data_IF_431536180857
#
_entry.id   IF_431536180857
#
_cell.length_a   1.000
_cell.length_b   1.000
_cell.length_c   1.000
_cell.angle_alpha   90.00
_cell.angle_beta   90.00
_cell.angle_gamma   90.00
#
_symmetry.space_group_name_H-M   'P 1'
#
loop_
_entity.id
_entity.type
_entity.pdbx_description
1 polymer ?
#
# COMPACT_ATOMS: atom_id res chain seq x y z
N UNK A 1 35.14 -2.20 -14.51
CA UNK A 1 33.59 -1.95 -15.53
C UNK A 1 32.45 -2.60 -14.45
N UNK A 2 32.15 -2.09 -13.63
CA UNK A 2 30.98 -3.29 -12.59
C UNK A 2 30.16 -2.67 -11.56
N UNK A 3 31.37 -1.58 -10.37
CA UNK A 3 31.00 -0.97 -9.72
C UNK A 3 29.99 0.31 -9.88
N UNK A 4 30.89 1.32 -11.37
CA UNK A 4 30.12 2.23 -11.96
C UNK A 4 28.27 1.67 -11.83
N UNK A 5 28.26 0.84 -12.93
CA UNK A 5 26.89 0.14 -13.36
C UNK A 5 26.14 0.11 -12.44
N UNK A 6 26.59 -0.83 -11.34
CA UNK A 6 26.25 -1.00 -9.80
C UNK A 6 25.26 0.28 -9.39
N UNK A 7 26.69 1.03 -8.74
CA UNK A 7 26.44 2.69 -8.55
C UNK A 7 24.83 3.20 -9.43
N UNK A 8 25.61 3.08 -10.61
CA UNK A 8 24.03 4.16 -11.36
C UNK A 8 22.55 2.72 -11.24
N UNK A 9 22.28 1.48 -11.17
CA UNK A 9 21.62 0.92 -10.85
C UNK A 9 20.75 1.38 -9.52
N UNK A 10 22.44 1.29 -8.45
CA UNK A 10 21.33 1.70 -6.63
C UNK A 10 20.70 2.93 -6.76
N UNK A 11 21.51 3.78 -7.60
CA UNK A 11 21.34 5.72 -7.73
C UNK A 11 19.63 5.47 -8.46
N UNK A 12 19.10 5.17 -9.52
CA UNK A 12 18.18 4.79 -10.19
C UNK A 12 17.03 4.12 -9.64
N UNK A 13 17.14 3.10 -8.51
CA UNK A 13 16.41 2.48 -8.41
C UNK A 13 16.14 3.55 -6.65
N UNK A 14 16.90 4.15 -6.35
CA UNK A 14 16.60 4.88 -5.10
C UNK A 14 15.81 6.27 -5.73
N UNK A 15 16.16 6.54 -6.70
CA UNK A 15 15.23 7.84 -7.16
C UNK A 15 13.91 7.15 -7.62
N UNK A 16 13.84 6.12 -7.92
CA UNK A 16 12.26 5.25 -8.39
C UNK A 16 11.35 5.44 -6.82
N UNK A 17 12.40 4.97 -6.00
CA UNK A 17 12.16 4.56 -4.65
C UNK A 17 11.66 6.13 -3.93
N UNK A 18 12.07 7.50 -4.22
CA UNK A 18 11.67 8.31 -3.67
C UNK A 18 10.58 9.08 -4.22
N UNK A 19 10.61 8.96 -5.85
CA UNK A 19 9.75 9.31 -6.77
C UNK A 19 7.93 8.69 -5.89
N UNK A 20 7.97 7.42 -5.91
CA UNK A 20 6.72 6.71 -5.36
C UNK A 20 6.41 7.56 -4.38
N UNK A 21 7.27 7.05 -2.94
CA UNK A 21 6.83 7.41 -1.48
C UNK A 21 6.52 9.26 -1.62
N UNK A 22 7.26 10.08 -2.71
CA UNK A 22 6.34 11.23 -3.06
C UNK A 22 5.34 11.44 -3.38
N UNK A 23 5.01 10.49 -4.01
CA UNK A 23 3.30 10.38 -5.06
C UNK A 23 2.19 9.89 -3.87
N UNK A 24 3.09 8.97 -2.80
CA UNK A 24 1.87 8.52 -1.75
C UNK A 24 2.13 9.26 -1.01
N UNK A 25 2.85 10.46 -0.58
CA UNK A 25 2.47 11.40 0.31
C UNK A 25 2.10 12.94 0.28
N UNK A 26 2.05 13.14 -0.90
CA UNK A 26 1.30 13.78 -1.88
C UNK A 26 -0.57 13.52 -1.67
N UNK A 27 -0.67 12.56 -2.28
CA UNK A 27 -1.94 11.87 -2.28
C UNK A 27 -2.62 11.96 -0.46
N UNK A 28 -1.57 11.26 0.25
CA UNK A 28 -2.15 11.85 1.24
C UNK A 28 -2.42 12.76 2.16
N UNK A 29 -1.54 13.88 1.19
CA UNK A 29 -1.52 15.04 2.28
C UNK A 29 -2.97 15.60 1.25
N UNK A 30 -3.24 15.64 -0.12
CA UNK A 30 -4.20 16.28 -0.45
C UNK A 30 -5.12 15.14 -0.30
N UNK A 31 -5.40 14.15 0.29
CA UNK A 31 -6.79 13.33 0.89
C UNK A 31 -7.17 12.72 -0.16
N UNK A 32 -6.83 12.45 -1.16
CA UNK A 32 -7.50 11.62 -2.59
C UNK A 32 -8.05 10.89 -2.44
N UNK A 33 -9.64 10.96 -2.90
CA UNK A 33 -10.60 9.83 -2.87
C UNK A 33 -10.08 8.24 -3.00
N UNK A 34 -9.01 8.12 -3.32
CA UNK A 34 -8.86 6.89 -4.07
C UNK A 34 -8.13 6.28 -2.68
N UNK A 35 -7.45 7.02 -2.34
CA UNK A 35 -6.25 6.75 -0.76
C UNK A 35 -7.49 6.41 -0.03
N UNK A 36 -8.44 7.18 0.20
CA UNK A 36 -9.44 7.25 1.64
C UNK A 36 -9.93 5.68 1.61
N UNK A 37 -10.34 5.13 -0.04
CA UNK A 37 -10.76 3.74 -0.08
C UNK A 37 -9.63 2.88 -0.25
N UNK A 38 -8.52 3.08 0.46
CA UNK A 38 -7.60 1.98 0.43
C UNK A 38 -7.63 1.30 1.99
N UNK A 39 -8.52 2.39 2.84
CA UNK A 39 -8.61 2.25 4.21
C UNK A 39 -7.05 2.65 5.31
N UNK A 40 -7.78 2.92 6.47
CA UNK A 40 -6.48 3.62 7.41
C UNK A 40 -5.21 2.74 7.39
N UNK A 41 -4.18 3.50 7.27
CA UNK A 41 -2.90 2.85 7.81
C UNK A 41 -2.50 2.19 9.00
N UNK A 42 -2.56 0.96 9.38
CA UNK A 42 -2.18 0.16 10.24
C UNK A 42 -0.91 0.93 11.72
N UNK A 43 -1.58 0.73 12.81
CA UNK A 43 -0.69 1.20 13.91
C UNK A 43 0.85 0.57 13.62
N UNK A 44 0.43 -0.57 13.56
CA UNK A 44 1.54 -2.22 13.79
C UNK A 44 2.67 -1.45 12.97
N UNK A 45 4.13 -1.25 13.47
CA UNK A 45 5.14 -1.09 12.51
C UNK A 45 5.18 -1.60 11.06
N UNK A 46 4.92 -3.01 11.13
CA UNK A 46 4.80 -4.22 10.13
C UNK A 46 4.22 -3.84 9.12
N UNK A 47 2.85 -4.25 9.60
CA UNK A 47 1.98 -3.25 8.99
C UNK A 47 1.44 -2.27 8.27
N UNK A 48 2.25 -1.72 8.89
CA UNK A 48 2.55 0.17 8.04
C UNK A 48 3.27 0.02 7.01
N UNK A 49 4.31 -0.72 7.07
CA UNK A 49 5.45 -0.79 6.24
C UNK A 49 4.58 -1.44 5.01
N UNK A 50 4.14 -2.70 5.17
CA UNK A 50 3.52 -3.41 4.16
C UNK A 50 2.17 -2.65 3.46
N UNK A 51 1.39 -1.70 4.30
CA UNK A 51 0.45 -0.85 3.78
C UNK A 51 1.30 0.13 2.90
N UNK A 52 2.09 0.60 3.28
CA UNK A 52 3.01 1.75 2.37
C UNK A 52 3.37 1.17 1.19
N UNK A 53 4.19 0.01 0.97
CA UNK A 53 4.52 -0.40 -0.02
C UNK A 53 3.48 -0.75 -1.20
N UNK A 54 2.45 -1.10 -0.90
CA UNK A 54 1.26 -1.87 -1.58
C UNK A 54 0.70 -0.38 -2.03
N UNK A 55 0.28 0.99 -0.85
CA UNK A 55 -0.23 2.14 -1.66
C UNK A 55 0.60 2.93 -2.81
N UNK A 56 1.87 2.54 -2.25
CA UNK A 56 3.08 3.07 -3.21
C UNK A 56 2.71 2.81 -4.85
N UNK A 57 2.98 0.99 -4.61
CA UNK A 57 2.33 0.39 -5.97
C UNK A 57 1.20 0.76 -7.06
N UNK A 58 0.43 0.93 -6.14
CA UNK A 58 -0.76 1.97 -6.69
C UNK A 58 -0.64 3.06 -7.29
N UNK A 59 0.07 4.40 -6.46
CA UNK A 59 0.58 5.60 -6.79
C UNK A 59 1.14 5.62 -8.08
N UNK A 60 2.33 4.24 -8.58
CA UNK A 60 2.98 4.62 -9.22
C UNK A 60 1.80 4.15 -10.78
N UNK A 61 1.24 3.05 -10.09
CA UNK A 61 0.46 2.70 -11.63
C UNK A 61 -0.67 3.75 -11.92
N UNK A 62 -1.46 4.37 -10.84
CA UNK A 62 -1.79 6.03 -11.03
C UNK A 62 -1.14 6.83 -11.93
N UNK A 63 0.29 7.45 -11.45
CA UNK A 63 0.60 8.14 -12.25
C UNK A 63 1.57 8.39 -13.58
N UNK A 64 1.44 6.41 -14.03
CA UNK A 64 2.13 5.96 -15.07
C UNK A 64 0.79 6.15 -16.24
N UNK A 65 -0.59 5.82 -15.59
CA UNK A 65 -1.59 5.68 -16.59
C UNK A 65 -2.32 7.52 -16.38
N UNK A 66 -1.58 8.52 -15.83
CA UNK A 66 -2.68 9.10 -15.95
C UNK A 66 -4.11 9.38 -15.18
N UNK A 67 -4.20 8.53 -14.09
CA UNK A 67 -5.35 7.77 -13.44
C UNK A 67 -5.83 9.02 -12.49
N UNK A 68 -6.62 9.61 -12.65
CA UNK A 68 -6.95 10.80 -11.97
C UNK A 68 -8.78 10.78 -11.06
N UNK A 69 -9.38 9.58 -11.10
CA UNK A 69 -10.57 9.21 -10.96
C UNK A 69 -10.49 8.72 -9.20
N UNK A 70 -11.34 8.77 -9.05
CA UNK A 70 -11.67 8.31 -7.53
C UNK A 70 -11.52 6.40 -7.46
N UNK A 71 -11.26 5.90 -8.22
CA UNK A 71 -11.30 4.27 -7.92
C UNK A 71 -9.81 4.31 -8.03
N UNK A 72 -9.30 3.44 -7.23
CA UNK A 72 -7.71 2.97 -6.49
C UNK A 72 -7.17 2.79 -8.00
N UNK A 73 -7.88 2.19 -8.98
CA UNK A 73 -6.90 1.13 -10.50
C UNK A 73 -7.77 1.82 -11.98
N UNK A 74 -8.50 3.30 -11.61
CA UNK A 74 -9.43 3.65 -12.52
C UNK A 74 -10.19 2.14 -13.26
N UNK A 75 -10.35 3.20 -14.50
CA UNK A 75 -10.67 1.88 -15.41
C UNK A 75 -10.33 1.24 -15.76
N UNK A 76 -11.20 -0.02 -17.04
CA UNK A 76 -10.40 -1.32 -17.21
C UNK A 76 -9.10 -0.81 -18.29
N UNK A 77 -7.91 -2.15 -18.49
CA UNK A 77 -6.53 -1.61 -18.86
C UNK A 77 -6.64 -2.00 -20.15
N UNK A 78 -6.42 -0.88 -21.39
CA UNK A 78 -6.73 -0.88 -22.61
C UNK A 78 -5.63 -1.50 -23.34
N UNK A 79 -4.81 -1.59 -22.81
CA UNK A 79 -2.92 -2.09 -23.80
C UNK A 79 -2.88 -3.43 -22.66
N UNK A 80 -1.87 -4.41 -23.33
CA UNK A 80 -1.45 -5.94 -22.64
C UNK A 80 -0.13 -5.44 -21.73
N UNK A 81 0.65 -4.34 -21.92
CA UNK A 81 1.55 -3.42 -20.88
C UNK A 81 0.92 -2.85 -19.67
N UNK A 82 -0.32 -2.36 -19.52
CA UNK A 82 -1.45 -1.74 -18.65
C UNK A 82 -1.81 -3.10 -18.20
N UNK A 83 -2.65 -4.35 -18.82
CA UNK A 83 -3.05 -5.45 -17.97
C UNK A 83 -2.29 -5.95 -16.80
N UNK A 84 -0.74 -6.24 -17.65
CA UNK A 84 0.27 -6.75 -16.48
C UNK A 84 0.48 -5.77 -15.29
N UNK A 85 1.03 -4.27 -15.12
CA UNK A 85 0.68 -3.34 -14.55
C UNK A 85 -0.24 -3.51 -13.49
N UNK A 86 -1.31 -3.62 -14.01
CA UNK A 86 -2.80 -3.30 -13.39
C UNK A 86 -3.18 -4.83 -12.94
N UNK A 87 -2.54 -5.80 -12.96
CA UNK A 87 -2.03 -6.92 -11.81
C UNK A 87 -1.61 -6.56 -10.71
N UNK A 88 -0.46 -6.02 -11.43
CA UNK A 88 0.84 -5.89 -9.90
C UNK A 88 -0.09 -5.12 -9.03
N UNK A 89 -0.98 -3.73 -9.68
CA UNK A 89 -1.67 -3.08 -8.75
C UNK A 89 -2.56 -3.63 -8.14
N UNK A 90 -3.66 -4.77 -8.66
CA UNK A 90 -4.66 -4.80 -8.40
C UNK A 90 -4.00 -6.10 -6.95
N UNK A 91 -3.32 -6.82 -6.95
CA UNK A 91 -2.58 -7.79 -6.42
C UNK A 91 -2.04 -6.78 -4.89
N UNK A 92 -2.03 -5.34 -4.88
CA UNK A 92 -1.77 -4.70 -4.04
C UNK A 92 -2.90 -3.93 -3.19
N UNK A 93 -3.92 -3.92 -3.99
CA UNK A 93 -4.85 -3.58 -3.73
C UNK A 93 -5.60 -4.60 -2.17
N UNK A 94 -5.98 -6.01 -3.07
CA UNK A 94 -5.98 -7.33 -2.25
C UNK A 94 -5.06 -7.44 -1.07
N UNK A 95 -3.95 -7.23 -1.05
CA UNK A 95 -2.80 -7.56 0.27
C UNK A 95 -3.55 -6.10 1.53
N UNK A 96 -3.93 -5.02 0.62
CA UNK A 96 -4.26 -3.56 1.51
C UNK A 96 -5.59 -4.46 2.35
N UNK A 97 -6.66 -5.11 1.60
CA UNK A 97 -7.74 -5.80 2.19
C UNK A 97 -7.18 -6.88 3.41
N UNK A 98 -6.25 -7.74 2.68
CA UNK A 98 -5.70 -8.56 3.76
C UNK A 98 -5.64 -8.18 5.51
N UNK A 99 -4.50 -6.84 5.24
CA UNK A 99 -4.05 -6.29 5.66
C UNK A 99 -5.28 -5.36 7.10
N UNK A 100 -6.21 -4.81 6.37
CA UNK A 100 -7.71 -4.71 7.58
C UNK A 100 -8.15 -5.97 7.68
N UNK A 101 -8.19 -6.95 7.19
CA UNK A 101 -9.19 -7.75 7.91
C UNK A 101 -8.27 -8.69 8.97
N UNK A 102 -6.53 -8.67 9.05
CA UNK A 102 -6.24 -9.40 9.94
C UNK A 102 -6.30 -8.29 11.06
N UNK A 103 -6.62 -6.81 11.16
CA UNK A 103 -6.31 -6.14 12.09
C UNK A 103 -7.54 -6.19 12.87
N UNK A 104 -8.68 -5.98 12.15
CA UNK A 104 -10.02 -6.28 12.80
C UNK A 104 -10.49 -8.00 13.37
N UNK A 105 -9.70 -9.09 13.15
CA UNK A 105 -9.38 -10.20 13.91
C UNK A 105 -8.48 -10.00 15.32
N UNK A 106 -7.26 -9.30 14.94
CA UNK A 106 -7.05 -8.89 16.40
C UNK A 106 -7.16 -7.75 17.70
N UNK A 107 -8.39 -7.11 16.39
CA UNK A 107 -9.29 -6.01 17.71
C UNK A 107 -10.11 -7.04 18.44
N UNK A 108 -10.60 -8.00 17.90
CA UNK A 108 -11.49 -9.16 18.01
C UNK A 108 -10.95 -9.84 19.32
N UNK A 109 -10.41 -10.40 19.82
CA UNK A 109 -9.78 -11.41 20.64
C UNK A 109 -10.40 -10.78 22.15
N UNK A 110 -11.59 -11.23 22.72
CA UNK A 110 -11.81 -11.07 23.71
C UNK A 110 -10.98 -11.02 24.73
N UNK A 111 -10.46 -10.47 25.68
CA UNK A 111 -10.17 -9.99 26.93
C UNK A 111 -9.94 -11.83 27.52
N UNK A 112 -8.96 -12.11 28.12
CA UNK A 112 -9.25 -13.10 29.30
C UNK A 112 -9.99 -12.64 30.44
N UNK A 113 -11.22 -13.05 30.69
CA UNK A 113 -11.82 -12.82 31.84
C UNK A 113 -11.04 -13.30 33.12
N UNK A 114 -9.55 -12.52 33.70
CA UNK A 114 -9.38 -13.19 34.21
C UNK A 114 -11.05 -13.06 35.60
N UNK A 115 -10.48 -14.60 35.97
CA UNK A 115 -11.49 -15.31 37.02
C UNK A 115 -10.92 -14.30 38.46
N UNK A 116 -12.03 -13.40 38.70
CA UNK A 116 -12.09 -12.68 39.74
C UNK A 116 -12.44 -13.91 40.85
N UNK A 117 -12.02 -14.01 41.80
CA UNK A 117 -12.32 -14.19 43.21
C UNK A 117 -13.39 -15.15 43.31
N UNK A 118 -12.57 -16.23 43.93
CA UNK A 118 -13.15 -17.35 44.41
C UNK A 118 -12.29 -17.25 46.05
N UNK A 119 -12.95 -16.71 46.69
CA UNK A 119 -12.31 -16.43 49.10
C UNK A 119 -14.19 -17.42 48.85
N UNK A 120 -13.36 -18.63 49.54
CA UNK A 120 -13.65 -18.99 51.05
C UNK A 120 -12.82 -19.65 52.02
#
# INVERSE_FOLDING_TARGET
MNDEFRRALTERRGLIETRADALLEAALTDKHEWIMKLGTQPKQARAAQAWRYAARTIATYRDRYGITGDAPLGASADTDMQKIDAARARAAVDRLRDLSHDRDRTSRRPAPRHAAGRTL
#
